data_IF_687683150687
#
_entry.id   IF_687683150687
#
_cell.length_a   1.000
_cell.length_b   1.000
_cell.length_c   1.000
_cell.angle_alpha   90.00
_cell.angle_beta   90.00
_cell.angle_gamma   90.00
#
_symmetry.space_group_name_H-M   'P 1'
#
loop_
_entity.id
_entity.type
_entity.pdbx_description
1 polymer ?
#
# COMPACT_ATOMS: atom_id res chain seq x y z
N UNK A 1 24.34 27.88 -3.04
CA UNK A 1 23.40 26.51 -3.33
C UNK A 1 22.64 26.58 -1.90
N UNK A 2 21.51 25.91 -1.64
CA UNK A 2 20.89 25.34 -0.51
C UNK A 2 21.42 24.12 0.67
N UNK A 3 20.84 24.03 1.61
CA UNK A 3 21.22 22.96 2.09
C UNK A 3 20.99 21.30 1.59
N UNK A 4 21.54 20.74 1.75
CA UNK A 4 21.16 19.18 0.84
C UNK A 4 21.60 18.29 2.24
N UNK A 5 20.22 17.13 2.58
CA UNK A 5 20.06 16.42 3.06
C UNK A 5 20.46 14.89 2.53
N UNK A 6 21.55 14.07 2.83
CA UNK A 6 21.52 12.91 2.30
C UNK A 6 20.85 11.89 3.71
N UNK A 7 19.60 11.24 3.03
CA UNK A 7 19.16 10.72 3.57
C UNK A 7 19.39 8.95 3.72
N UNK A 8 19.38 8.43 5.05
CA UNK A 8 19.85 7.36 5.59
C UNK A 8 18.44 5.98 5.41
N UNK A 9 17.85 5.98 4.60
CA UNK A 9 16.41 5.63 5.30
C UNK A 9 16.67 3.55 5.70
N UNK A 10 17.74 3.33 5.35
CA UNK A 10 17.40 2.04 5.87
C UNK A 10 18.06 2.10 7.03
N UNK A 11 18.71 3.37 7.89
CA UNK A 11 19.42 2.95 9.07
C UNK A 11 18.45 4.35 10.22
N UNK A 12 17.09 4.58 9.86
CA UNK A 12 15.76 5.54 9.99
C UNK A 12 15.18 4.40 10.80
N UNK A 13 15.00 4.70 12.04
CA UNK A 13 14.49 3.55 12.83
C UNK A 13 12.63 3.94 12.61
N UNK A 14 12.28 4.84 12.07
CA UNK A 14 10.60 4.71 11.49
C UNK A 14 10.41 4.36 9.99
N UNK A 15 11.56 4.41 9.26
CA UNK A 15 11.03 3.34 7.68
C UNK A 15 12.10 2.12 7.26
N UNK A 16 13.48 1.68 8.23
CA UNK A 16 13.97 1.08 7.89
C UNK A 16 14.24 0.42 6.46
N UNK A 17 14.30 1.40 5.50
CA UNK A 17 14.34 1.04 4.29
C UNK A 17 13.86 2.63 3.55
N UNK A 18 13.27 2.42 2.01
CA UNK A 18 13.05 3.18 1.15
C UNK A 18 11.69 3.13 0.79
N UNK A 19 11.68 2.32 -0.15
CA UNK A 19 9.96 1.79 -0.51
C UNK A 19 10.63 -0.08 -0.92
N UNK A 20 8.96 -0.26 -0.94
CA UNK A 20 9.09 -1.79 -1.20
C UNK A 20 9.63 -2.24 -2.62
N UNK A 21 10.57 -3.79 -1.85
CA UNK A 21 10.84 -5.00 -2.97
C UNK A 21 10.44 -6.13 -2.78
N UNK A 22 10.49 -6.73 -3.67
CA UNK A 22 9.96 -8.08 -3.33
C UNK A 22 10.98 -9.20 -3.80
N UNK A 23 11.68 -9.83 -2.08
CA UNK A 23 12.65 -10.60 -2.96
C UNK A 23 11.80 -12.19 -3.48
N UNK A 24 12.79 -12.95 -4.22
CA UNK A 24 12.13 -13.95 -5.13
C UNK A 24 11.64 -14.48 -4.11
N UNK A 25 10.32 -15.10 -4.85
CA UNK A 25 9.04 -15.86 -4.07
C UNK A 25 8.37 -15.35 -2.82
N UNK A 26 8.70 -13.88 -2.66
CA UNK A 26 7.74 -13.27 -1.56
C UNK A 26 6.16 -12.79 -2.19
N UNK A 27 6.60 -12.72 -3.72
CA UNK A 27 4.87 -12.04 -4.36
C UNK A 27 4.22 -13.46 -4.36
N UNK A 28 5.01 -14.46 -4.42
CA UNK A 28 3.89 -16.02 -4.77
C UNK A 28 3.28 -16.49 -3.48
N UNK A 29 3.77 -16.18 -2.58
CA UNK A 29 3.47 -16.88 -1.29
C UNK A 29 2.28 -15.72 -0.45
N UNK A 30 2.74 -14.08 -1.14
CA UNK A 30 2.01 -12.80 -0.12
C UNK A 30 1.10 -12.51 -0.62
N UNK A 31 0.77 -12.47 -1.97
CA UNK A 31 0.25 -11.03 -2.92
C UNK A 31 -1.14 -11.73 -3.35
N UNK A 32 -1.91 -12.81 -2.19
CA UNK A 32 -3.50 -12.57 -1.45
C UNK A 32 -3.66 -11.82 -0.47
N UNK A 33 -2.26 -10.94 0.08
CA UNK A 33 -3.09 -10.15 1.28
C UNK A 33 -2.43 -8.82 0.22
N UNK A 34 -2.14 -8.46 -0.79
CA UNK A 34 -2.36 -6.96 -1.09
C UNK A 34 -3.56 -6.53 -1.44
N UNK A 35 -3.79 -5.26 -1.48
CA UNK A 35 -5.18 -4.42 -2.07
C UNK A 35 -5.26 -4.93 -3.71
N UNK A 36 -6.15 -5.23 -3.70
CA UNK A 36 -6.69 -5.06 -5.58
C UNK A 36 -7.66 -4.15 -5.74
N UNK A 37 -7.15 -3.28 -6.48
CA UNK A 37 -8.69 -2.31 -6.98
C UNK A 37 -9.16 -2.09 -8.22
N UNK A 38 -10.12 -3.58 -8.40
CA UNK A 38 -10.66 -3.79 -9.56
C UNK A 38 -12.24 -3.19 -9.47
N UNK A 39 -12.41 -2.41 -10.63
CA UNK A 39 -13.88 -2.63 -11.02
C UNK A 39 -14.66 -3.55 -10.80
N UNK A 40 -14.28 -4.54 -11.10
CA UNK A 40 -14.95 -5.95 -10.71
C UNK A 40 -14.84 -6.36 -8.76
N UNK A 41 -15.88 -6.14 -8.36
CA UNK A 41 -16.37 -6.90 -6.71
C UNK A 41 -15.80 -8.10 -6.72
N UNK A 42 -15.71 -8.92 -7.22
CA UNK A 42 -15.64 -10.34 -7.17
C UNK A 42 -14.13 -10.22 -7.35
N UNK A 43 -13.28 -9.57 -7.81
CA UNK A 43 -11.25 -9.41 -7.82
C UNK A 43 -10.74 -8.32 -6.74
N UNK A 44 -12.05 -7.78 -6.16
CA UNK A 44 -11.45 -6.52 -5.32
C UNK A 44 -10.65 -7.37 -3.78
N UNK A 45 -10.08 -7.29 -3.51
CA UNK A 45 -9.25 -7.65 -2.66
C UNK A 45 -8.97 -6.29 -1.33
N UNK A 46 -9.00 -6.78 -0.17
CA UNK A 46 -8.22 -5.89 0.67
C UNK A 46 -7.35 -5.96 1.89
N UNK A 47 -6.27 -5.54 2.44
CA UNK A 47 -5.55 -6.34 3.10
C UNK A 47 -5.78 -5.73 4.73
N UNK A 48 -6.04 -6.86 5.12
CA UNK A 48 -7.15 -6.73 6.90
C UNK A 48 -7.14 -8.09 7.58
N UNK A 49 -6.78 -7.96 9.07
CA UNK A 49 -7.24 -8.85 9.63
C UNK A 49 -8.10 -8.65 11.10
N UNK A 50 -9.57 -9.39 11.30
CA UNK A 50 -10.56 -9.00 11.87
C UNK A 50 -11.02 -7.28 11.69
N UNK A 51 -10.13 -6.62 12.81
CA UNK A 51 -10.81 -5.07 12.77
C UNK A 51 -9.53 -4.28 12.86
N UNK A 52 -8.40 -4.52 12.14
CA UNK A 52 -7.57 -4.20 12.05
C UNK A 52 -7.32 -4.50 10.23
N UNK A 53 -6.80 -2.86 9.45
CA UNK A 53 -6.45 -2.83 8.13
C UNK A 53 -5.35 -2.10 7.92
N UNK A 54 -4.51 -2.76 7.11
CA UNK A 54 -3.27 -2.18 7.08
C UNK A 54 -3.22 -1.40 5.81
N UNK A 55 -2.36 -0.51 5.42
CA UNK A 55 -1.99 0.59 4.43
C UNK A 55 -0.99 1.17 4.33
N UNK A 56 -0.73 1.52 2.89
CA UNK A 56 0.37 1.82 2.44
C UNK A 56 1.16 0.97 0.85
N UNK A 57 2.19 1.91 0.28
CA UNK A 57 2.48 1.76 -0.65
C UNK A 57 3.14 0.00 -0.69
N UNK A 58 3.27 -0.63 0.01
CA UNK A 58 3.83 -2.03 0.08
C UNK A 58 2.43 -2.45 0.17
N UNK A 59 1.44 -2.75 0.19
CA UNK A 59 0.14 -3.02 0.03
C UNK A 59 -0.93 -3.09 -1.32
N UNK A 60 0.38 -2.18 -2.28
CA UNK A 60 -0.65 -2.42 -3.28
C UNK A 60 0.02 -3.03 -4.40
N UNK A 61 -1.08 -3.88 -5.39
CA UNK A 61 -0.87 -4.43 -5.96
C UNK A 61 -0.62 -4.03 -7.50
N UNK A 62 -0.88 -2.67 -7.74
CA UNK A 62 -1.02 -1.90 -9.17
C UNK A 62 0.53 -0.91 -8.87
N UNK A 63 0.60 -0.37 -7.71
CA UNK A 63 1.86 1.01 -7.59
C UNK A 63 2.09 0.25 -6.61
N UNK A 64 3.21 -0.35 -6.34
CA UNK A 64 4.21 -1.17 -5.14
C UNK A 64 5.26 -0.18 -5.54
N UNK A 65 5.52 0.41 -4.28
CA UNK A 65 6.92 1.64 -4.15
C UNK A 65 6.45 3.01 -4.45
N UNK A 66 5.41 3.25 -4.92
CA UNK A 66 4.67 5.09 -5.38
C UNK A 66 4.18 5.45 -4.41
N UNK A 67 3.90 6.58 -4.38
CA UNK A 67 2.97 7.35 -4.00
C UNK A 67 1.71 6.98 -4.10
N UNK A 68 1.05 6.54 -5.36
CA UNK A 68 -0.10 6.25 -5.34
C UNK A 68 -0.48 5.09 -5.11
N UNK A 69 0.09 4.15 -4.49
CA UNK A 69 -0.33 2.84 -3.96
C UNK A 69 -0.66 3.26 -2.71
N UNK A 70 0.43 4.26 -2.24
CA UNK A 70 0.23 4.42 -0.83
C UNK A 70 -1.38 5.14 -0.64
N UNK A 71 -2.17 6.24 -1.39
CA UNK A 71 -2.79 6.77 -1.90
C UNK A 71 -4.00 5.97 -1.71
N UNK A 72 -3.97 5.20 -2.85
CA UNK A 72 -4.90 3.74 -3.39
C UNK A 72 -5.12 2.89 -1.76
N UNK A 73 -4.47 2.12 -0.87
CA UNK A 73 -4.41 1.41 -0.47
C UNK A 73 -5.32 1.53 0.68
N UNK A 74 -4.68 3.61 1.31
CA UNK A 74 -5.34 4.22 2.16
C UNK A 74 -6.27 4.49 2.27
N UNK A 75 -7.37 5.08 0.98
CA UNK A 75 -8.99 5.11 0.51
C UNK A 75 -9.36 4.26 0.60
N UNK A 76 -8.85 2.96 0.27
CA UNK A 76 -9.39 1.28 -0.25
C UNK A 76 -9.88 0.93 1.64
N UNK A 77 -8.61 1.00 2.41
CA UNK A 77 -8.81 1.08 3.69
C UNK A 77 -10.19 1.85 4.56
N UNK A 78 -9.95 2.73 4.23
CA UNK A 78 -11.23 3.99 4.85
C UNK A 78 -12.34 3.55 4.29
N UNK A 79 -12.75 2.70 3.24
CA UNK A 79 -13.72 2.72 2.51
C UNK A 79 -14.14 1.29 3.08
N UNK A 80 -13.59 0.10 3.52
CA UNK A 80 -13.64 -0.67 4.37
C UNK A 80 -13.85 -0.64 5.56
N UNK A 81 -13.25 0.41 6.66
CA UNK A 81 -13.74 0.77 7.70
C UNK A 81 -15.42 1.18 7.50
N UNK A 82 -15.48 2.15 7.05
CA UNK A 82 -16.78 3.21 6.67
C UNK A 82 -17.55 1.63 6.36
N UNK A 83 -17.74 1.10 5.56
CA UNK A 83 -18.65 0.36 4.27
C UNK A 83 -19.56 1.41 3.12
N UNK A 84 -18.18 2.75 3.06
CA UNK A 84 -18.80 3.39 2.30
C UNK A 84 -17.68 3.42 1.04
N UNK A 85 -17.97 3.66 -0.33
CA UNK A 85 -17.39 3.94 -1.38
C UNK A 85 -17.03 5.40 -1.28
N UNK A 86 -16.10 6.02 -1.38
CA UNK A 86 -15.41 7.17 -1.81
C UNK A 86 -14.84 6.97 -3.28
N UNK A 87 -15.51 7.28 -4.47
CA UNK A 87 -14.99 7.85 -5.95
C UNK A 87 -13.87 8.56 -5.71
N UNK A 88 -12.93 8.56 -6.62
CA UNK A 88 -12.22 9.56 -7.35
C UNK A 88 -12.85 10.24 -8.12
N UNK A 89 -12.82 11.49 -7.84
CA UNK A 89 -13.68 12.75 -8.94
C UNK A 89 -12.51 12.66 -10.09
N UNK A 90 -13.35 12.62 -11.54
CA UNK A 90 -12.66 12.19 -12.50
C UNK A 90 -12.11 13.52 -12.98
#
# INVERSE_FOLDING_TARGET
TGPFARTNWHAQALTLGAYVNYAPGQLSRFAHLLYVDSDNPAERQVAGAGRVWFAGEHLSDAFPGYMNGAAETGRMAAEAITGVRVRAAA
#
